data_IF_403564468038
#
_entry.id   IF_403564468038
#
_cell.length_a   1.000
_cell.length_b   1.000
_cell.length_c   1.000
_cell.angle_alpha   90.00
_cell.angle_beta   90.00
_cell.angle_gamma   90.00
#
_symmetry.space_group_name_H-M   'P 1'
#
loop_
_entity.id
_entity.type
_entity.pdbx_description
1 polymer ?
#
# COMPACT_ATOMS: atom_id res chain seq x y z
N UNK A 1 46.69 14.26 -3.06
CA UNK A 1 45.82 15.04 -3.19
C UNK A 1 44.32 14.93 -4.25
N UNK A 2 44.96 14.98 -5.55
CA UNK A 2 44.05 14.68 -6.58
C UNK A 2 43.14 13.69 -6.38
N UNK A 3 43.74 12.34 -5.75
CA UNK A 3 42.53 11.22 -5.76
C UNK A 3 41.54 11.19 -4.03
N UNK A 4 42.11 12.33 -2.99
CA UNK A 4 41.16 12.57 -2.17
C UNK A 4 39.83 13.68 -2.95
N UNK A 5 39.89 14.53 -4.13
CA UNK A 5 38.87 15.27 -4.57
C UNK A 5 38.24 14.31 -5.20
N UNK A 6 38.91 13.27 -5.66
CA UNK A 6 38.44 11.97 -6.88
C UNK A 6 36.89 11.71 -5.79
N UNK A 7 38.07 10.66 -4.70
CA UNK A 7 37.01 10.12 -3.60
C UNK A 7 35.81 10.48 -3.11
N UNK A 8 35.68 12.41 -2.64
CA UNK A 8 34.94 13.26 -2.49
C UNK A 8 33.86 13.39 -3.59
N UNK A 9 34.29 13.14 -4.53
CA UNK A 9 33.26 13.33 -5.56
C UNK A 9 32.62 12.30 -5.67
N UNK A 10 33.02 11.08 -5.84
CA UNK A 10 32.44 10.16 -6.18
C UNK A 10 31.04 9.66 -4.90
N UNK A 11 31.59 9.63 -3.44
CA UNK A 11 31.14 9.84 -2.66
C UNK A 11 29.71 10.95 -2.36
N UNK A 12 30.17 12.07 -2.97
CA UNK A 12 29.27 13.31 -3.04
C UNK A 12 27.62 12.68 -4.27
N UNK A 13 28.21 12.55 -5.45
CA UNK A 13 27.26 11.48 -5.85
C UNK A 13 26.24 10.77 -5.71
N UNK A 14 26.87 9.43 -5.03
CA UNK A 14 26.16 8.62 -4.74
C UNK A 14 25.30 8.98 -3.18
N UNK A 15 25.87 9.97 -2.60
CA UNK A 15 25.01 10.17 -1.71
C UNK A 15 23.55 11.22 -2.41
N UNK A 16 24.04 12.22 -2.98
CA UNK A 16 22.87 12.54 -3.75
C UNK A 16 21.75 12.28 -4.53
N UNK A 17 22.60 11.20 -5.24
CA UNK A 17 21.60 10.09 -6.01
C UNK A 17 20.63 9.32 -4.96
N UNK A 18 21.06 8.97 -3.56
CA UNK A 18 20.46 8.13 -2.73
C UNK A 18 19.47 9.26 -2.08
N UNK A 19 19.52 10.79 -1.96
CA UNK A 19 18.90 11.78 -1.35
C UNK A 19 17.40 11.66 -2.52
N UNK A 20 18.26 11.98 -3.52
CA UNK A 20 16.91 12.12 -4.49
C UNK A 20 16.45 10.43 -4.75
N UNK A 21 16.19 9.43 -4.62
CA UNK A 21 15.28 8.04 -4.41
C UNK A 21 15.00 8.39 -3.23
N UNK A 22 15.34 8.55 -2.14
CA UNK A 22 14.23 8.89 -0.61
C UNK A 22 13.00 9.91 -1.20
N UNK A 23 13.38 11.20 -1.62
CA UNK A 23 12.75 12.19 -1.55
C UNK A 23 11.73 11.98 -2.47
N UNK A 24 11.71 10.89 -3.63
CA UNK A 24 11.10 10.37 -4.48
C UNK A 24 9.92 9.26 -4.00
N UNK A 25 10.89 8.34 -2.94
CA UNK A 25 9.91 7.32 -2.29
C UNK A 25 9.26 8.53 -0.95
N UNK A 26 9.44 9.17 -0.26
CA UNK A 26 8.58 10.25 0.90
C UNK A 26 7.83 10.81 -0.21
N UNK A 27 7.35 10.95 -1.58
CA UNK A 27 6.04 11.41 -2.73
C UNK A 27 5.62 10.02 -2.89
N UNK A 28 6.19 9.36 -3.51
CA UNK A 28 5.83 7.85 -3.80
C UNK A 28 5.12 7.24 -2.56
N UNK A 29 4.86 7.33 -2.01
CA UNK A 29 4.28 6.52 -0.38
C UNK A 29 3.16 7.28 -0.26
N UNK A 30 3.39 8.66 0.17
CA UNK A 30 1.86 9.33 0.51
C UNK A 30 0.64 9.40 -0.55
N UNK A 31 1.24 9.15 -1.92
CA UNK A 31 0.15 8.98 -2.87
C UNK A 31 0.22 7.49 -3.11
N UNK A 32 0.37 6.40 -2.67
CA UNK A 32 0.10 5.38 -2.76
C UNK A 32 -0.86 5.28 -1.65
N UNK A 33 -0.54 5.82 -0.48
CA UNK A 33 -1.29 6.04 0.32
C UNK A 33 -2.96 6.81 0.54
N UNK A 34 -2.61 7.51 -0.26
CA UNK A 34 -4.08 8.38 -0.61
C UNK A 34 -5.11 7.54 -1.88
N UNK A 35 -4.34 6.92 -2.33
CA UNK A 35 -4.83 5.91 -3.45
C UNK A 35 -5.54 4.63 -2.88
N UNK A 36 -4.92 3.96 -2.01
CA UNK A 36 -5.48 2.96 -1.03
C UNK A 36 -6.57 3.54 -0.27
N UNK A 37 -6.39 4.66 0.47
CA UNK A 37 -7.47 5.02 1.47
C UNK A 37 -8.56 5.50 0.48
N UNK A 38 -8.23 5.71 -1.33
CA UNK A 38 -9.23 5.76 -2.05
C UNK A 38 -10.32 4.72 -2.31
N UNK A 39 -9.71 3.74 -2.66
CA UNK A 39 -10.04 2.49 -3.02
C UNK A 39 -10.75 1.55 -2.18
N UNK A 40 -10.48 2.07 -0.64
CA UNK A 40 -11.32 1.82 0.30
C UNK A 40 -12.75 2.39 0.33
N UNK A 41 -12.60 4.27 0.03
CA UNK A 41 -13.70 4.49 0.04
C UNK A 41 -14.85 4.15 -1.05
N UNK A 42 -14.17 3.75 -1.82
CA UNK A 42 -15.01 2.88 -3.15
C UNK A 42 -15.29 1.93 -2.64
N UNK A 43 -15.10 0.81 -2.21
CA UNK A 43 -15.67 -0.60 -1.17
C UNK A 43 -16.81 0.14 -0.84
N UNK A 44 -16.68 1.15 0.24
CA UNK A 44 -18.02 1.11 1.21
C UNK A 44 -18.93 1.97 0.44
N UNK A 45 -18.94 2.40 -1.14
CA UNK A 45 -19.91 2.28 -1.75
C UNK A 45 -20.64 1.28 -2.48
N UNK A 46 -19.79 0.47 -2.81
CA UNK A 46 -19.85 -1.01 -3.48
C UNK A 46 -19.84 -0.40 -4.58
N UNK A 47 -18.78 0.52 -5.25
CA UNK A 47 -18.39 0.79 -6.35
C UNK A 47 -17.22 -0.13 -6.93
N UNK A 48 -17.78 -1.45 -7.56
CA UNK A 48 -16.89 -2.26 -7.89
C UNK A 48 -15.95 -2.19 -9.40
N UNK A 49 -16.69 -0.90 -10.03
CA UNK A 49 -15.91 -0.50 -11.22
C UNK A 49 -14.68 0.41 -10.77
N UNK A 50 -15.14 1.58 -10.12
CA UNK A 50 -14.11 2.23 -9.35
C UNK A 50 -13.16 1.66 -8.55
N UNK A 51 -13.23 0.85 -8.16
CA UNK A 51 -12.55 -0.14 -6.93
C UNK A 51 -11.54 -1.01 -7.91
N UNK A 52 -12.29 -1.81 -9.15
CA UNK A 52 -11.24 -2.36 -9.91
C UNK A 52 -10.33 -1.52 -10.73
N UNK A 53 -10.71 -0.47 -11.00
CA UNK A 53 -9.24 0.47 -11.78
C UNK A 53 -8.28 1.79 -10.29
N UNK A 54 -8.88 1.50 -9.46
CA UNK A 54 -7.72 1.76 -8.47
C UNK A 54 -6.87 0.74 -7.76
N UNK A 55 -7.72 -0.05 -8.00
CA UNK A 55 -6.99 -1.42 -7.14
C UNK A 55 -5.32 -1.90 -8.13
N UNK A 56 -6.16 -1.33 -10.33
CA UNK A 56 -4.46 -1.91 -10.77
C UNK A 56 -4.10 -0.43 -10.49
N UNK A 57 -4.12 1.02 -10.30
CA UNK A 57 -3.89 1.59 -9.78
C UNK A 57 -2.56 1.82 -9.02
N UNK A 58 -3.18 1.27 -8.33
CA UNK A 58 -2.35 0.97 -6.64
C UNK A 58 -1.22 0.12 -6.76
N UNK A 59 -1.56 -1.26 -7.59
CA UNK A 59 -0.40 -2.09 -7.88
C UNK A 59 0.37 -1.64 -8.94
N UNK A 60 0.33 -0.83 -10.20
CA UNK A 60 1.44 0.23 -10.42
C UNK A 60 2.01 1.15 -9.75
N UNK A 61 1.46 1.87 -8.84
CA UNK A 61 1.76 2.73 -8.18
C UNK A 61 3.16 2.18 -6.88
N UNK A 62 2.83 1.15 -6.55
CA UNK A 62 3.54 -0.15 -5.57
C UNK A 62 4.59 -0.54 -6.14
N UNK A 63 4.80 -1.16 -7.64
CA UNK A 63 5.46 -1.46 -8.44
C UNK A 63 6.48 0.03 -8.72
N UNK A 64 6.38 0.90 -9.24
CA UNK A 64 6.88 2.23 -8.99
C UNK A 64 7.56 2.47 -7.59
N UNK A 65 7.00 2.34 -7.12
CA UNK A 65 7.84 2.80 -5.56
C UNK A 65 8.65 1.62 -4.92
N UNK A 66 8.36 0.75 -5.85
CA UNK A 66 9.47 -0.76 -4.77
C UNK A 66 10.88 -0.54 -6.25
N UNK A 67 10.25 -0.10 -7.45
CA UNK A 67 11.48 0.15 -8.21
C UNK A 67 12.19 1.25 -7.96
N UNK A 68 11.78 2.61 -7.44
CA UNK A 68 12.11 3.25 -7.24
C UNK A 68 12.97 3.65 -6.02
N UNK A 69 13.16 2.58 -5.04
CA UNK A 69 13.94 1.84 -3.80
C UNK A 69 14.71 0.95 -4.01
N UNK A 70 14.85 0.03 -5.13
CA UNK A 70 15.20 -1.34 -5.24
C UNK A 70 16.92 -0.86 -5.33
N UNK A 71 18.07 -0.32 -5.39
CA UNK A 71 19.45 -0.03 -5.05
C UNK A 71 19.51 0.13 -3.28
N UNK A 72 18.88 0.68 -2.90
CA UNK A 72 18.86 1.03 -1.33
C UNK A 72 17.89 0.51 -0.74
N UNK A 73 18.30 -0.96 0.37
CA UNK A 73 17.67 -1.51 1.05
C UNK A 73 16.85 -0.60 2.09
N UNK A 74 17.72 0.29 2.82
CA UNK A 74 17.72 1.06 4.08
C UNK A 74 16.50 1.81 3.32
N UNK A 75 16.06 2.23 2.41
CA UNK A 75 14.93 2.92 1.54
C UNK A 75 14.09 2.45 1.58
N UNK A 76 13.69 0.72 1.90
CA UNK A 76 12.90 0.02 0.91
C UNK A 76 12.10 -0.84 2.23
N UNK A 77 13.04 -1.18 3.41
CA UNK A 77 12.65 -1.14 4.83
C UNK A 77 12.46 -0.17 5.67
N UNK A 78 12.47 1.46 5.14
CA UNK A 78 12.04 2.61 5.88
C UNK A 78 10.59 2.30 5.79
N UNK A 79 10.43 3.14 7.45
CA UNK A 79 8.67 3.66 7.61
C UNK A 79 7.78 3.69 6.72
N UNK A 80 8.46 4.82 5.64
CA UNK A 80 7.07 5.64 5.12
C UNK A 80 7.46 4.55 3.56
N UNK A 81 7.97 3.31 3.79
CA UNK A 81 7.98 2.41 2.53
C UNK A 81 7.11 1.34 2.71
N UNK A 82 6.75 0.62 4.25
CA UNK A 82 6.88 0.02 4.70
C UNK A 82 5.31 0.36 5.40
N UNK A 83 5.06 1.55 5.65
CA UNK A 83 3.27 2.16 5.81
C UNK A 83 2.76 2.26 4.74
N UNK A 84 3.29 2.49 3.29
CA UNK A 84 2.89 2.79 2.01
C UNK A 84 1.90 1.12 1.44
N UNK A 85 3.13 0.07 1.89
CA UNK A 85 2.60 -1.29 1.64
C UNK A 85 2.20 -1.82 2.44
N UNK A 86 2.28 -1.58 3.50
CA UNK A 86 0.87 -2.19 4.84
C UNK A 86 -0.76 -1.67 4.22
N UNK A 87 -0.61 -0.61 3.50
CA UNK A 87 -1.82 0.06 2.84
C UNK A 87 -2.34 -1.02 1.89
N UNK A 88 -1.54 -1.41 1.54
CA UNK A 88 -1.18 -1.92 -0.20
C UNK A 88 -1.98 -3.44 0.33
N UNK A 89 -1.71 -3.78 0.77
CA UNK A 89 -2.30 -4.82 2.14
C UNK A 89 -3.27 -4.82 2.39
N UNK A 90 -3.96 -3.76 2.95
CA UNK A 90 -5.37 -3.13 3.52
C UNK A 90 -6.02 -3.52 2.73
N UNK A 91 -5.95 -2.85 1.29
CA UNK A 91 -6.90 -2.33 0.28
C UNK A 91 -6.78 -3.42 -0.68
N UNK A 92 -6.02 -4.49 -0.77
CA UNK A 92 -5.72 -5.57 -1.43
C UNK A 92 -6.88 -6.46 -0.75
N UNK A 93 -6.59 -7.13 0.80
CA UNK A 93 -7.47 -8.18 1.75
C UNK A 93 -8.36 -7.27 1.92
N UNK A 94 -9.11 -6.08 2.08
CA UNK A 94 -10.26 -5.80 2.49
C UNK A 94 -11.44 -5.96 0.89
N UNK A 95 -10.52 -5.73 0.30
CA UNK A 95 -11.41 -5.99 -1.35
C UNK A 95 -11.88 -7.40 -1.25
N UNK A 96 -11.02 -8.54 -1.01
CA UNK A 96 -11.43 -10.01 -1.52
C UNK A 96 -11.87 -10.54 -0.66
N UNK A 97 -11.76 -9.62 1.21
CA UNK A 97 -12.71 -10.22 1.92
C UNK A 97 -14.30 -9.75 1.69
N UNK A 98 -14.26 -8.54 1.47
CA UNK A 98 -16.12 -8.02 0.98
C UNK A 98 -16.37 -8.88 0.06
N UNK A 99 -15.87 -9.21 -0.87
CA UNK A 99 -16.14 -9.46 -2.28
C UNK A 99 -15.94 -11.21 -2.32
N UNK A 100 -15.78 -11.64 -1.01
CA UNK A 100 -15.98 -13.73 -0.98
C UNK A 100 -14.64 -14.02 -2.31
N UNK A 101 -13.92 -12.97 -2.61
CA UNK A 101 -12.66 -13.96 -3.60
C UNK A 101 -11.76 -14.44 -2.79
N UNK A 102 -10.35 -15.08 -3.48
CA UNK A 102 -9.38 -15.88 -3.02
C UNK A 102 -8.58 -14.27 -2.13
N UNK A 103 -7.81 -14.63 -1.10
CA UNK A 103 -6.92 -13.72 -0.47
C UNK A 103 -5.53 -13.99 -1.01
N UNK A 104 -5.43 -12.49 -1.22
CA UNK A 104 -3.89 -12.64 -1.99
C UNK A 104 -2.60 -13.12 -1.21
N UNK A 105 -1.90 -13.75 -1.84
CA UNK A 105 -0.55 -14.08 -0.82
C UNK A 105 0.43 -12.72 -0.85
N UNK A 106 1.26 -12.83 0.15
CA UNK A 106 2.18 -11.97 0.38
C UNK A 106 3.36 -11.23 -0.83
N UNK A 107 3.26 -12.90 -1.54
CA UNK A 107 4.62 -13.04 -2.53
C UNK A 107 3.39 -12.10 -3.99
N UNK A 108 1.82 -11.96 -3.68
CA UNK A 108 1.23 -12.13 -5.00
C UNK A 108 1.31 -10.37 -4.89
N UNK A 109 1.17 -9.85 -3.79
CA UNK A 109 1.53 -8.27 -3.56
C UNK A 109 2.86 -7.51 -3.76
N UNK A 110 3.93 -8.09 -3.24
CA UNK A 110 5.05 -8.26 -3.63
C UNK A 110 5.46 -7.07 -1.87
N UNK A 111 4.84 -7.75 -0.97
CA UNK A 111 5.30 -7.22 0.34
C UNK A 111 5.94 -8.19 1.42
N UNK A 112 6.41 -7.71 2.45
CA UNK A 112 7.25 -8.62 3.45
C UNK A 112 6.29 -9.17 4.38
N UNK A 113 6.89 -10.13 4.86
CA UNK A 113 5.48 -10.96 5.47
C UNK A 113 4.74 -10.28 6.95
N UNK A 114 5.83 -9.43 7.60
CA UNK A 114 5.62 -8.90 8.34
C UNK A 114 4.20 -7.58 7.80
N UNK A 115 4.89 -7.03 7.06
CA UNK A 115 3.77 -5.98 6.72
C UNK A 115 2.66 -6.34 6.21
N UNK A 116 2.73 -6.98 5.65
CA UNK A 116 0.98 -8.06 4.79
C UNK A 116 0.35 -8.45 6.42
N UNK A 117 1.16 -8.87 7.13
CA UNK A 117 0.36 -9.23 8.45
C UNK A 117 -0.36 -7.89 9.15
N UNK A 118 0.39 -6.88 8.66
CA UNK A 118 0.20 -5.62 9.96
C UNK A 118 -1.44 -5.26 8.98
N UNK A 119 -0.69 -4.95 7.31
CA UNK A 119 -2.27 -4.70 6.58
C UNK A 119 -3.52 -5.80 6.95
N UNK A 120 -3.33 -6.84 7.47
CA UNK A 120 -4.19 -7.59 7.77
C UNK A 120 -4.89 -7.46 8.75
N UNK A 121 -4.69 -6.81 9.67
CA UNK A 121 -5.14 -6.61 10.95
C UNK A 121 -5.65 -5.08 10.69
N UNK A 122 -5.69 -4.03 9.95
CA UNK A 122 -6.14 -3.41 9.91
C UNK A 122 -7.25 -3.62 8.47
N UNK A 123 -7.20 -4.49 7.55
CA UNK A 123 -8.38 -4.61 6.49
C UNK A 123 -9.20 -5.74 7.90
N UNK A 124 -8.92 -6.16 8.77
CA UNK A 124 -10.05 -6.83 9.60
C UNK A 124 -10.71 -5.71 10.74
N UNK A 125 -10.16 -4.43 10.97
CA UNK A 125 -10.67 -3.17 11.51
C UNK A 125 -11.56 -2.39 11.06
N UNK A 126 -11.21 -2.43 9.51
CA UNK A 126 -12.01 -1.77 7.75
C UNK A 126 -13.32 -2.49 7.79
N UNK A 127 -12.72 -3.89 7.83
CA UNK A 127 -14.33 -4.94 7.68
C UNK A 127 -15.19 -4.30 8.90
N UNK A 128 -14.56 -4.28 10.55
CA UNK A 128 -16.02 -4.04 11.14
C UNK A 128 -16.72 -2.69 10.72
N UNK A 129 -15.24 -2.09 10.28
CA UNK A 129 -16.15 -0.53 9.70
C UNK A 129 -17.13 -1.05 8.82
N UNK A 130 -17.13 -1.81 8.01
CA UNK A 130 -17.91 -1.41 6.84
C UNK A 130 -19.19 -1.98 7.13
N UNK A 131 -19.12 -3.24 8.32
CA UNK A 131 -20.25 -3.83 9.24
C UNK A 131 -21.42 -3.06 9.20
N UNK A 132 -20.78 -1.97 10.81
CA UNK A 132 -21.52 -0.84 11.45
C UNK A 132 -22.09 -0.01 10.17
N UNK A 133 -21.20 0.80 9.26
CA UNK A 133 -21.83 1.27 8.14
C UNK A 133 -22.80 0.65 6.96
N UNK A 134 -22.86 -0.65 7.12
CA UNK A 134 -23.79 -1.32 6.62
C UNK A 134 -25.38 -1.27 7.43
N UNK A 135 -25.00 -1.65 8.49
CA UNK A 135 -26.16 -1.91 9.60
C UNK A 135 -26.88 -0.44 10.23
N UNK A 136 -25.77 0.67 9.35
CA UNK A 136 -26.74 1.84 9.72
C UNK A 136 -27.18 2.40 8.91
N UNK A 137 -27.27 1.71 7.60
CA UNK A 137 -28.34 1.96 6.32
C UNK A 137 -29.35 1.10 6.49
N UNK A 138 -30.49 1.36 6.41
CA UNK A 138 -32.00 0.31 6.76
C UNK A 138 -32.21 -0.46 5.62
N UNK A 139 -31.05 -0.70 4.89
CA UNK A 139 -31.32 -1.57 3.58
C UNK A 139 -30.86 -3.01 4.64
N UNK A 140 -31.98 -4.12 4.23
CA UNK A 140 -32.23 -5.29 4.87
C UNK A 140 -31.23 -6.35 4.68
N UNK A 141 -29.29 -5.79 4.65
CA UNK A 141 -28.62 -6.56 4.44
C UNK A 141 -27.73 -7.55 5.53
N UNK A 142 -28.78 -8.18 6.40
CA UNK A 142 -28.16 -8.88 7.81
C UNK A 142 -26.89 -10.04 7.33
N UNK A 143 -28.13 -10.97 6.42
CA UNK A 143 -26.82 -11.98 5.77
C UNK A 143 -26.08 -11.56 5.16
N UNK A 144 -25.65 -10.52 4.55
CA UNK A 144 -23.68 -9.79 4.46
C UNK A 144 -23.31 -9.36 5.35
N UNK A 145 -24.07 -8.90 6.69
CA UNK A 145 -23.44 -8.45 8.00
C UNK A 145 -22.90 -9.33 9.00
N UNK A 146 -23.56 -10.80 8.73
CA UNK A 146 -23.54 -12.15 9.24
C UNK A 146 -22.18 -12.85 8.73
N UNK A 147 -22.28 -12.18 7.73
CA UNK A 147 -21.02 -13.08 7.06
C UNK A 147 -19.94 -12.61 7.14
N UNK A 148 -19.28 -11.39 7.90
CA UNK A 148 -18.15 -10.68 7.48
C UNK A 148 -17.23 -10.50 8.38
#
# INVERSE_FOLDING_TARGET
>A
MHELTDITHFIRSALSEKDAARDLAVRRSRELIRLCSECIRALHRHDWTETDIKLKGIQAAAQEMREGVQAYPDLYYSGYTQDAMKEVAEAFITSAMIRQQTLPTPQALQVEPSTYLNGMAEAATELRRFILDMMRREDSHSDEAERL
#
